data_IF_501362082378
#
_entry.id   IF_501362082378
#
_cell.length_a   1.000
_cell.length_b   1.000
_cell.length_c   1.000
_cell.angle_alpha   90.00
_cell.angle_beta   90.00
_cell.angle_gamma   90.00
#
_symmetry.space_group_name_H-M   'P 1'
#
loop_
_entity.id
_entity.type
_entity.pdbx_description
1 polymer ?
#
# COMPACT_ATOMS: atom_id res chain seq x y z
N UNK A 1 8.89 -1.48 6.45
CA UNK A 1 8.13 -2.51 6.46
C UNK A 1 8.36 -2.75 4.99
N UNK A 2 8.27 -4.03 5.00
CA UNK A 2 7.79 -5.03 3.63
C UNK A 2 6.71 -5.29 3.28
N UNK A 3 6.15 -4.92 1.92
CA UNK A 3 5.28 -5.32 1.56
C UNK A 3 5.07 -6.03 -0.26
N UNK A 4 4.08 -7.31 -0.08
CA UNK A 4 4.16 -7.49 -1.39
C UNK A 4 2.99 -7.77 -2.35
N UNK A 5 2.74 -6.43 -2.81
CA UNK A 5 0.74 -6.06 -3.97
C UNK A 5 0.83 -7.64 -5.02
N UNK A 6 0.31 -8.14 -4.29
CA UNK A 6 0.14 -9.90 -5.18
C UNK A 6 -1.29 -8.92 -6.16
N UNK A 7 -1.21 -9.42 -7.10
CA UNK A 7 -2.45 -9.59 -8.18
C UNK A 7 -2.59 -10.94 -8.18
N UNK A 8 -3.48 -11.80 -7.86
CA UNK A 8 -3.97 -13.11 -8.43
C UNK A 8 -4.20 -13.71 -9.51
N UNK A 9 -2.73 -13.10 -10.66
CA UNK A 9 -2.68 -13.67 -11.84
C UNK A 9 -1.04 -14.19 -12.03
N UNK A 10 -0.80 -15.25 -12.52
CA UNK A 10 0.13 -15.89 -12.67
C UNK A 10 1.06 -14.94 -13.92
N UNK A 11 0.26 -14.16 -14.35
CA UNK A 11 0.75 -13.17 -15.70
C UNK A 11 1.94 -11.96 -14.71
N UNK A 12 1.10 -11.99 -13.66
CA UNK A 12 1.57 -10.56 -13.60
C UNK A 12 2.57 -10.48 -12.13
N UNK A 13 3.92 -9.46 -12.46
CA UNK A 13 4.81 -9.54 -11.36
C UNK A 13 4.25 -8.78 -9.79
N UNK A 14 4.86 -9.31 -8.81
CA UNK A 14 4.23 -9.02 -7.73
C UNK A 14 5.00 -7.69 -7.22
N UNK A 15 4.14 -6.39 -7.10
CA UNK A 15 5.06 -5.71 -6.83
C UNK A 15 5.52 -6.04 -4.95
N UNK A 16 6.76 -5.74 -5.20
CA UNK A 16 7.56 -5.61 -3.60
C UNK A 16 8.26 -4.22 -2.93
N UNK A 17 7.31 -3.96 -2.05
CA UNK A 17 7.75 -2.25 -1.29
C UNK A 17 8.45 -2.84 -0.65
N UNK A 18 9.49 -1.64 0.57
CA UNK A 18 10.12 -1.59 1.20
C UNK A 18 9.65 0.18 0.98
N UNK A 19 8.44 0.31 2.65
CA UNK A 19 8.22 1.46 2.41
C UNK A 19 8.30 1.73 4.29
N UNK A 20 8.01 3.12 4.74
CA UNK A 20 8.31 3.77 5.98
C UNK A 20 6.59 3.87 6.42
N UNK A 21 6.41 3.27 7.48
CA UNK A 21 4.82 4.06 7.76
C UNK A 21 4.84 4.56 8.87
N UNK A 22 4.13 6.18 8.81
CA UNK A 22 4.23 7.07 10.05
C UNK A 22 1.94 7.30 10.46
N UNK A 23 2.10 6.67 11.77
CA UNK A 23 0.40 7.04 12.22
C UNK A 23 0.67 8.11 13.38
N UNK A 24 -0.30 8.84 12.86
CA UNK A 24 -0.85 10.32 13.48
C UNK A 24 -2.17 10.42 13.73
N UNK A 25 -2.79 10.55 15.57
CA UNK A 25 -3.57 11.71 15.39
C UNK A 25 -3.58 12.74 15.19
N UNK A 26 -4.44 12.92 14.00
CA UNK A 26 -4.54 14.03 13.71
C UNK A 26 -5.92 15.42 14.44
N UNK A 27 -6.84 14.08 14.99
CA UNK A 27 -7.67 15.56 15.41
C UNK A 27 -8.46 14.05 16.74
N UNK A 28 -9.28 15.02 17.73
CA UNK A 28 -10.04 13.63 18.98
C UNK A 28 -11.20 12.82 17.47
N UNK A 29 -10.64 10.93 17.37
CA UNK A 29 -11.42 10.51 16.71
C UNK A 29 -10.73 10.75 15.31
N UNK A 30 -9.73 11.44 14.67
CA UNK A 30 -9.12 10.65 13.77
C UNK A 30 -7.96 10.93 13.66
N UNK A 31 -7.23 9.63 12.97
CA UNK A 31 -5.76 9.28 12.45
C UNK A 31 -5.73 8.86 11.45
N UNK A 32 -4.18 9.45 11.06
CA UNK A 32 -3.66 9.27 9.68
C UNK A 32 -2.64 8.65 9.74
N UNK A 33 -2.66 7.77 8.81
CA UNK A 33 -1.37 7.02 8.37
C UNK A 33 -0.90 7.32 6.65
N UNK A 34 0.57 6.90 6.89
CA UNK A 34 1.03 8.11 5.69
C UNK A 34 2.24 6.59 5.62
N UNK A 35 2.20 6.15 4.33
CA UNK A 35 2.96 5.45 3.52
C UNK A 35 4.01 5.83 2.83
N UNK A 36 5.57 6.24 2.65
CA UNK A 36 6.12 6.29 1.77
C UNK A 36 7.33 4.93 1.54
N UNK A 37 7.75 4.58 0.28
CA UNK A 37 9.00 4.17 -0.21
C UNK A 37 10.36 4.39 0.23
N UNK A 38 10.98 3.61 0.65
CA UNK A 38 12.39 4.05 1.11
C UNK A 38 13.60 4.71 -0.23
N UNK A 39 12.95 3.71 -1.26
CA UNK A 39 13.59 4.02 -2.42
C UNK A 39 13.43 5.31 -3.03
N UNK A 40 12.41 6.19 -2.79
CA UNK A 40 12.35 7.34 -2.75
C UNK A 40 12.80 8.35 -1.95
N UNK A 41 13.56 7.72 -0.87
CA UNK A 41 14.18 8.74 0.41
C UNK A 41 15.80 8.51 0.20
N UNK A 42 16.45 7.10 -0.31
CA UNK A 42 17.43 7.09 0.06
C UNK A 42 18.01 7.05 -1.41
N UNK A 43 17.86 7.95 -2.02
CA UNK A 43 18.29 7.77 -3.82
C UNK A 43 19.01 6.50 -4.32
N UNK A 44 19.63 6.72 -5.11
CA UNK A 44 20.38 5.10 -5.92
C UNK A 44 22.00 4.98 -4.23
N UNK A 45 21.85 3.83 -4.17
CA UNK A 45 22.70 3.45 -3.21
C UNK A 45 23.96 4.12 -3.25
N UNK A 46 24.71 5.21 -2.31
CA UNK A 46 25.54 5.80 -2.60
C UNK A 46 26.94 4.82 -1.79
N UNK A 47 27.39 4.49 -2.73
CA UNK A 47 28.64 3.09 -3.23
C UNK A 47 28.40 2.33 -4.30
N UNK A 48 27.23 2.37 -5.51
CA UNK A 48 27.81 1.20 -6.47
C UNK A 48 27.75 2.17 -7.88
N UNK A 49 29.31 2.27 -8.25
CA UNK A 49 29.81 2.64 -9.21
C UNK A 49 29.40 1.76 -10.36
N UNK A 50 28.57 1.35 -10.39
CA UNK A 50 27.76 0.65 -12.32
C UNK A 50 26.68 1.37 -11.66
N UNK A 51 26.29 2.05 -13.21
CA UNK A 51 25.61 3.17 -13.75
C UNK A 51 23.98 1.42 -13.92
N UNK A 52 23.85 1.08 -12.87
CA UNK A 52 22.92 -0.22 -13.09
C UNK A 52 21.22 0.13 -13.01
N UNK A 53 20.72 1.27 -13.34
CA UNK A 53 18.94 1.47 -12.88
C UNK A 53 18.39 0.26 -12.64
N UNK A 54 19.25 -1.50 -13.43
CA UNK A 54 18.89 -2.45 -13.23
C UNK A 54 18.91 -3.15 -11.88
N UNK A 55 20.31 -2.68 -10.77
CA UNK A 55 19.98 -3.18 -9.57
C UNK A 55 18.92 -2.64 -8.25
N UNK A 56 18.60 -1.71 -9.00
CA UNK A 56 17.74 -1.12 -8.16
C UNK A 56 15.69 -1.60 -8.44
N UNK A 57 16.22 -1.39 -10.16
CA UNK A 57 15.08 -2.71 -10.57
C UNK A 57 14.82 -3.84 -10.12
N UNK A 58 15.96 -4.58 -9.59
CA UNK A 58 15.85 -5.81 -9.52
C UNK A 58 15.62 -6.77 -7.72
N UNK A 59 15.30 -5.50 -7.05
CA UNK A 59 14.64 -5.61 -5.38
C UNK A 59 13.17 -5.16 -5.17
N UNK A 60 13.00 -3.80 -6.48
CA UNK A 60 11.64 -3.51 -6.23
C UNK A 60 10.93 -4.02 -7.98
N UNK A 61 10.00 -4.24 -8.11
CA UNK A 61 9.27 -4.88 -9.39
C UNK A 61 9.32 -3.27 -10.79
N UNK A 62 9.90 -2.52 -10.42
CA UNK A 62 9.81 -1.16 -10.87
C UNK A 62 8.75 -0.16 -10.54
N UNK A 63 7.95 -1.20 -9.30
CA UNK A 63 7.01 0.34 -8.65
C UNK A 63 7.38 0.26 -7.28
N UNK A 64 6.76 1.64 -6.94
CA UNK A 64 7.07 2.07 -5.46
C UNK A 64 5.82 3.12 -5.35
N UNK A 65 5.62 3.34 -4.06
CA UNK A 65 4.75 4.06 -3.20
C UNK A 65 5.47 5.43 -2.62
N UNK A 66 4.59 6.74 -3.38
CA UNK A 66 5.70 8.01 -3.53
C UNK A 66 4.65 8.49 -2.13
N UNK A 67 3.89 8.69 -1.86
CA UNK A 67 3.34 9.20 -0.39
C UNK A 67 1.29 8.65 -0.65
N UNK A 68 1.35 7.89 -0.55
CA UNK A 68 -0.02 6.79 0.48
C UNK A 68 -0.45 6.93 1.30
N UNK A 69 -1.55 7.44 2.02
CA UNK A 69 -2.12 7.69 2.86
C UNK A 69 -3.14 7.19 3.19
N UNK A 70 -3.84 7.20 4.40
CA UNK A 70 -5.08 6.53 5.29
C UNK A 70 -5.51 7.37 6.28
N UNK A 71 -6.85 7.91 6.16
CA UNK A 71 -7.40 8.46 7.13
C UNK A 71 -8.62 7.86 7.52
N UNK A 72 -8.77 7.35 9.15
CA UNK A 72 -9.82 6.56 9.71
C UNK A 72 -10.16 7.98 10.44
N UNK A 73 -11.61 7.65 10.77
CA UNK A 73 -12.49 8.53 11.41
C UNK A 73 -13.70 7.79 11.50
N UNK A 74 -13.65 8.10 13.52
CA UNK A 74 -14.65 7.42 14.33
C UNK A 74 -15.97 8.18 13.84
N UNK A 75 -16.62 7.80 13.69
CA UNK A 75 -18.25 8.20 13.35
C UNK A 75 -18.97 8.78 14.59
N UNK A 76 -18.41 8.68 15.71
CA UNK A 76 -18.97 9.28 16.79
C UNK A 76 -20.42 9.06 17.41
N UNK A 77 -20.95 8.17 16.93
CA UNK A 77 -22.36 7.78 16.90
C UNK A 77 -22.47 6.93 17.99
N UNK A 78 -21.93 6.40 18.86
CA UNK A 78 -22.23 4.92 19.60
C UNK A 78 -22.06 4.01 18.91
N UNK A 79 -22.08 3.98 17.53
CA UNK A 79 -22.00 2.60 16.72
C UNK A 79 -20.96 1.50 16.43
N UNK A 80 -19.85 1.95 16.81
CA UNK A 80 -19.13 1.29 17.28
C UNK A 80 -17.97 1.27 15.64
N UNK A 81 -18.61 2.11 14.38
CA UNK A 81 -18.10 1.64 13.45
C UNK A 81 -17.16 3.30 13.01
N UNK A 82 -16.28 3.08 12.01
CA UNK A 82 -14.90 3.79 11.56
C UNK A 82 -15.49 4.00 10.17
N UNK A 83 -15.20 5.39 9.41
CA UNK A 83 -14.66 5.38 7.77
C UNK A 83 -13.62 5.58 8.04
N UNK A 84 -13.09 4.98 7.08
CA UNK A 84 -12.01 4.83 6.38
C UNK A 84 -11.34 5.31 4.67
N UNK A 85 -11.17 6.26 4.78
CA UNK A 85 -10.52 6.36 3.39
C UNK A 85 -8.93 6.70 2.99
N UNK A 86 -8.75 5.36 2.20
CA UNK A 86 -6.92 5.48 1.79
C UNK A 86 -6.93 6.04 0.09
N UNK A 87 -5.97 6.71 0.34
CA UNK A 87 -5.68 7.04 -1.15
C UNK A 87 -4.18 6.21 -1.21
N UNK A 88 -4.24 5.65 -2.84
CA UNK A 88 -2.64 5.13 -3.12
C UNK A 88 -1.67 6.17 -4.27
N UNK A 89 -0.77 6.86 -4.43
CA UNK A 89 0.53 7.25 -4.82
C UNK A 89 1.22 6.39 -4.87
N UNK A 90 1.06 6.17 -6.01
CA UNK A 90 2.71 4.90 -6.82
C UNK A 90 2.57 5.26 -8.50
N UNK A 91 4.18 4.68 -8.48
CA UNK A 91 4.70 4.52 -9.41
C UNK A 91 5.23 3.21 -10.14
N UNK A 92 4.96 2.94 -11.52
CA UNK A 92 4.94 1.77 -11.75
C UNK A 92 5.84 2.46 -13.26
N UNK A 93 6.54 1.02 -13.97
CA UNK A 93 7.07 0.89 -15.15
C UNK A 93 6.08 0.56 -16.23
N UNK A 94 5.39 1.24 -17.06
CA UNK A 94 4.07 0.30 -17.35
C UNK A 94 4.55 -0.41 -18.84
N UNK A 95 6.03 -0.36 -18.98
CA UNK A 95 6.52 -1.42 -20.40
C UNK A 95 6.64 -2.75 -19.73
N UNK A 96 6.81 -2.73 -18.34
CA UNK A 96 6.75 -4.03 -17.75
C UNK A 96 5.80 -4.64 -17.33
N UNK A 97 4.17 -4.00 -17.90
CA UNK A 97 2.86 -4.34 -17.44
C UNK A 97 2.47 -4.55 -18.63
N UNK A 98 2.31 -6.61 -19.11
CA UNK A 98 1.02 -7.06 -20.13
C UNK A 98 0.01 -5.95 -20.46
N UNK A 99 -0.01 -5.22 -21.62
CA UNK A 99 -1.28 -4.77 -21.80
C UNK A 99 -3.12 -5.01 -21.06
N UNK A 100 -2.96 -6.20 -20.52
CA UNK A 100 -4.37 -6.81 -20.39
C UNK A 100 -4.36 -6.05 -19.02
N UNK A 101 -3.50 -6.02 -18.18
CA UNK A 101 -3.40 -5.69 -17.06
C UNK A 101 -3.20 -4.17 -16.74
N UNK A 102 -3.22 -3.46 -17.80
CA UNK A 102 -2.61 -1.94 -17.63
C UNK A 102 -4.04 -0.79 -17.19
N UNK A 103 -5.13 -1.60 -17.43
CA UNK A 103 -6.36 -1.48 -16.99
C UNK A 103 -6.69 -1.41 -15.30
N UNK A 104 -5.96 -2.11 -15.18
CA UNK A 104 -6.36 -2.72 -13.44
C UNK A 104 -5.14 -1.63 -12.71
N UNK A 105 -4.07 -1.72 -13.32
CA UNK A 105 -3.31 -0.86 -12.30
C UNK A 105 -3.49 0.73 -12.48
N UNK A 106 -3.75 1.17 -13.48
CA UNK A 106 -4.36 2.62 -14.17
C UNK A 106 -5.73 2.24 -13.14
N UNK A 107 -6.53 1.60 -12.60
CA UNK A 107 -7.91 1.83 -11.44
C UNK A 107 -6.93 2.07 -9.96
N UNK A 108 -5.92 1.26 -10.09
CA UNK A 108 -5.68 1.37 -8.78
C UNK A 108 -5.97 0.42 -7.80
N UNK A 109 -6.93 -0.99 -8.73
CA UNK A 109 -7.18 -2.14 -8.01
C UNK A 109 -6.07 -3.01 -7.61
N UNK A 110 -5.26 -2.80 -8.65
CA UNK A 110 -3.81 -3.76 -8.21
C UNK A 110 -3.39 -3.47 -6.98
N UNK A 111 -3.64 -2.10 -6.37
CA UNK A 111 -2.34 -1.66 -5.31
C UNK A 111 -3.06 -2.30 -3.87
N UNK A 112 -4.27 -2.97 -3.91
CA UNK A 112 -4.30 -3.93 -2.67
C UNK A 112 -4.89 -3.33 -1.71
N UNK A 113 -5.78 -2.08 -1.79
CA UNK A 113 -6.60 -1.41 -1.20
C UNK A 113 -7.85 -2.33 -0.76
N UNK A 114 -8.17 -2.66 -1.82
CA UNK A 114 -9.76 -3.38 -1.30
C UNK A 114 -9.70 -4.38 -0.72
N UNK A 115 -8.00 -5.27 -1.07
CA UNK A 115 -7.95 -6.68 -0.32
C UNK A 115 -7.62 -6.71 1.33
N UNK A 116 -6.76 -5.11 1.40
CA UNK A 116 -6.46 -5.02 2.86
C UNK A 116 -7.69 -4.24 3.78
N UNK A 117 -9.00 -3.24 3.37
CA UNK A 117 -9.60 -2.91 3.51
C UNK A 117 -10.86 -4.28 4.42
N UNK A 118 -10.70 -5.50 3.19
CA UNK A 118 -11.55 -6.20 3.30
C UNK A 118 -10.97 -7.58 4.49
N UNK A 119 -10.02 -7.37 4.61
CA UNK A 119 -9.19 -7.91 5.39
C UNK A 119 -9.11 -7.02 7.25
N UNK A 120 -9.26 -5.84 7.05
CA UNK A 120 -9.48 -5.31 8.44
C UNK A 120 -10.93 -5.42 8.96
N UNK A 121 -11.98 -5.70 8.12
CA UNK A 121 -13.18 -5.58 8.15
C UNK A 121 -13.29 -7.16 8.59
N UNK A 122 -13.11 -8.16 8.10
CA UNK A 122 -12.56 -9.38 8.76
C UNK A 122 -12.38 -9.58 10.36
N UNK A 123 -11.16 -8.90 10.38
CA UNK A 123 -10.60 -9.29 11.77
C UNK A 123 -11.34 -8.49 12.66
N UNK A 124 -11.96 -7.32 12.39
CA UNK A 124 -12.74 -6.80 13.40
C UNK A 124 -14.03 -7.53 13.65
N UNK A 125 -14.66 -7.89 12.58
CA UNK A 125 -16.03 -9.18 12.89
C UNK A 125 -15.48 -10.17 13.58
N UNK A 126 -14.34 -10.84 13.03
CA UNK A 126 -13.70 -11.67 13.91
C UNK A 126 -13.28 -11.49 15.53
N UNK A 127 -12.92 -10.26 15.81
CA UNK A 127 -12.77 -9.83 17.22
C UNK A 127 -14.15 -9.62 17.81
N UNK A 128 -15.10 -9.18 17.04
CA UNK A 128 -16.60 -9.21 17.47
C UNK A 128 -17.12 -10.35 18.32
N UNK A 129 -17.26 -11.58 17.43
CA UNK A 129 -17.67 -12.33 17.55
C UNK A 129 -16.57 -13.13 18.97
N UNK A 130 -15.28 -12.69 19.25
CA UNK A 130 -14.17 -13.51 20.16
C UNK A 130 -14.74 -12.58 22.01
N UNK A 131 -15.38 -11.20 21.46
CA UNK A 131 -15.67 -10.82 22.24
C UNK A 131 -16.78 -10.54 23.24
N UNK A 132 -17.83 -11.79 22.32
CA UNK A 132 -18.73 -11.77 22.80
C UNK A 132 -19.34 -13.28 23.45
N UNK A 133 -18.86 -14.15 23.22
CA UNK A 133 -18.23 -15.67 23.87
C UNK A 133 -17.72 -15.52 25.07
#
# INVERSE_FOLDING_TARGET
MNAELWVQSPHLLNCKINFLRYNKRVAKGQWAMMDVSVDGILGPPAGSRTTDAAAVANNTTGCRLLLSDCVIEDMGKGNGYCKITWVVHAEYDETMVPILFRPLLRSGKAFGVHRWLASVQRQYEYLTVLHSS
#
